data_IF_999348858791
#
_entry.id   IF_999348858791
#
_cell.length_a   1.000
_cell.length_b   1.000
_cell.length_c   1.000
_cell.angle_alpha   90.00
_cell.angle_beta   90.00
_cell.angle_gamma   90.00
#
_symmetry.space_group_name_H-M   'P 1'
#
loop_
_entity.id
_entity.type
_entity.pdbx_description
1 polymer ?
#
# COMPACT_ATOMS: atom_id res chain seq x y z
N UNK A 1 -22.99 48.31 -30.74
CA UNK A 1 -22.82 47.28 -29.65
C UNK A 1 -21.61 47.92 -28.82
N UNK A 2 -20.94 47.41 -27.85
CA UNK A 2 -19.68 47.95 -27.20
C UNK A 2 -18.63 46.76 -27.58
N UNK A 3 -17.51 47.53 -28.05
CA UNK A 3 -15.98 46.34 -27.87
C UNK A 3 -15.76 45.29 -27.09
N UNK A 4 -16.38 46.36 -25.54
CA UNK A 4 -15.95 45.78 -24.92
C UNK A 4 -16.80 44.40 -24.37
N UNK A 5 -18.08 44.02 -24.88
CA UNK A 5 -18.92 42.92 -24.44
C UNK A 5 -18.55 42.39 -25.80
N UNK A 6 -18.20 42.13 -27.06
CA UNK A 6 -17.45 41.58 -28.03
C UNK A 6 -16.39 40.68 -27.07
N UNK A 7 -15.98 41.40 -26.90
CA UNK A 7 -14.22 40.97 -26.26
C UNK A 7 -14.84 39.83 -24.69
N UNK A 8 -15.30 40.94 -24.07
CA UNK A 8 -16.13 39.54 -23.38
C UNK A 8 -16.77 38.00 -23.49
N UNK A 9 -17.66 38.28 -24.20
CA UNK A 9 -17.56 36.71 -24.77
C UNK A 9 -17.13 35.85 -25.48
N UNK A 10 -16.24 36.56 -26.25
CA UNK A 10 -15.00 35.82 -26.99
C UNK A 10 -14.17 35.10 -25.92
N UNK A 11 -14.02 35.79 -24.67
CA UNK A 11 -13.13 35.15 -23.54
C UNK A 11 -13.99 33.99 -22.87
N UNK A 12 -15.77 34.13 -22.28
CA UNK A 12 -16.68 33.08 -22.01
C UNK A 12 -16.38 32.08 -23.08
N UNK A 13 -16.49 32.75 -24.30
CA UNK A 13 -16.72 31.10 -25.29
C UNK A 13 -15.20 30.35 -25.16
N UNK A 14 -14.25 31.13 -25.31
CA UNK A 14 -12.75 30.64 -25.18
C UNK A 14 -12.63 29.98 -23.42
N UNK A 15 -13.04 30.12 -22.46
CA UNK A 15 -13.00 29.19 -21.02
C UNK A 15 -14.34 28.15 -21.39
N UNK A 16 -15.49 27.95 -22.64
CA UNK A 16 -15.85 27.28 -22.16
C UNK A 16 -15.69 26.29 -23.19
N UNK A 17 -14.52 26.56 -24.17
CA UNK A 17 -13.90 25.62 -24.49
C UNK A 17 -13.09 24.72 -24.19
N UNK A 18 -12.18 25.94 -23.27
CA UNK A 18 -11.46 25.21 -22.66
C UNK A 18 -11.48 23.94 -21.84
N UNK A 19 -12.65 24.62 -21.17
CA UNK A 19 -13.51 23.74 -19.68
C UNK A 19 -13.89 21.70 -20.58
N UNK A 20 -14.40 22.37 -22.11
CA UNK A 20 -14.85 21.21 -22.90
C UNK A 20 -13.75 20.76 -23.11
N UNK A 21 -12.83 21.05 -23.17
CA UNK A 21 -11.51 20.47 -23.71
C UNK A 21 -11.19 19.43 -22.68
N UNK A 22 -11.12 19.90 -21.60
CA UNK A 22 -10.58 19.35 -20.24
C UNK A 22 -11.53 17.82 -19.64
N UNK A 23 -12.63 18.47 -20.12
CA UNK A 23 -13.72 16.75 -19.87
C UNK A 23 -13.17 15.88 -20.47
N UNK A 24 -12.99 14.38 -19.95
CA UNK A 24 -13.19 13.17 -19.91
C UNK A 24 -13.85 13.12 -20.91
N UNK A 25 -13.41 12.55 -22.39
CA UNK A 25 -14.53 11.84 -23.14
C UNK A 25 -15.31 10.86 -22.59
N UNK A 26 -16.56 10.48 -22.78
CA UNK A 26 -17.00 10.02 -22.51
C UNK A 26 -17.14 8.40 -23.45
N UNK A 27 -16.58 7.11 -22.65
CA UNK A 27 -16.34 6.20 -23.30
C UNK A 27 -17.50 5.41 -23.01
N UNK A 28 -17.67 4.65 -24.60
CA UNK A 28 -18.94 3.66 -24.46
C UNK A 28 -18.66 2.73 -23.37
N UNK A 29 -20.27 2.29 -23.09
CA UNK A 29 -20.22 0.85 -22.24
C UNK A 29 -21.28 0.03 -22.58
N UNK A 30 -20.61 -1.34 -22.77
CA UNK A 30 -22.03 -2.57 -23.51
C UNK A 30 -23.15 -2.47 -22.15
N UNK A 31 -24.38 -2.45 -22.38
CA UNK A 31 -25.99 -1.84 -22.04
C UNK A 31 -25.86 -3.83 -21.68
N UNK A 32 -26.52 -4.23 -20.33
CA UNK A 32 -26.57 -5.67 -19.88
C UNK A 32 -25.51 -6.26 -19.80
N UNK A 33 -24.20 -5.56 -19.52
CA UNK A 33 -23.05 -6.07 -18.97
C UNK A 33 -22.74 -5.54 -17.58
N UNK A 34 -23.02 -6.35 -16.16
CA UNK A 34 -22.22 -5.95 -15.14
C UNK A 34 -20.74 -6.45 -14.62
N UNK A 35 -20.50 -5.76 -13.68
CA UNK A 35 -19.24 -6.66 -12.93
C UNK A 35 -19.38 -8.32 -12.12
N UNK A 36 -18.21 -8.95 -12.39
CA UNK A 36 -18.86 -10.20 -11.47
C UNK A 36 -18.02 -9.42 -9.95
N UNK A 37 -16.99 -8.88 -9.86
CA UNK A 37 -16.60 -8.24 -8.72
C UNK A 37 -16.06 -7.10 -8.87
N UNK A 38 -16.09 -6.39 -7.62
CA UNK A 38 -15.61 -4.80 -7.18
C UNK A 38 -14.09 -5.16 -7.18
N UNK A 39 -12.75 -5.08 -7.82
CA UNK A 39 -12.04 -5.01 -7.43
C UNK A 39 -11.49 -4.73 -5.26
N UNK A 40 -11.05 -5.40 -4.62
CA UNK A 40 -10.44 -4.84 -3.42
C UNK A 40 -9.93 -3.87 -3.17
N UNK A 41 -10.12 -2.72 -2.92
CA UNK A 41 -9.67 -1.05 -3.01
C UNK A 41 -8.34 -1.36 -1.43
N UNK A 42 -7.49 -1.12 -2.05
CA UNK A 42 -6.32 -1.26 -1.17
C UNK A 42 -5.88 0.28 -0.99
N UNK A 43 -4.96 0.72 -0.06
CA UNK A 43 -4.96 1.90 0.04
C UNK A 43 -3.71 2.33 -1.11
N UNK A 44 -4.22 4.05 -1.35
CA UNK A 44 -3.51 4.31 -2.90
C UNK A 44 -1.83 4.55 -2.64
N UNK A 45 -1.31 5.07 -1.07
CA UNK A 45 0.11 4.72 -1.02
C UNK A 45 0.91 3.06 -1.26
N UNK A 46 -0.31 2.18 -0.83
CA UNK A 46 0.31 0.76 -1.07
C UNK A 46 0.11 0.39 -2.20
N UNK A 47 -0.57 1.21 -3.01
CA UNK A 47 -0.53 0.54 -4.32
C UNK A 47 0.60 0.90 -5.10
N UNK A 48 0.79 2.42 -5.32
CA UNK A 48 1.83 3.16 -5.78
C UNK A 48 3.50 2.14 -4.94
N UNK A 49 3.45 1.96 -3.53
CA UNK A 49 4.67 1.12 -3.21
C UNK A 49 4.62 0.11 -3.86
N UNK A 50 3.91 -0.90 -3.75
CA UNK A 50 3.20 -2.47 -4.52
C UNK A 50 4.08 -2.09 -6.05
N UNK A 51 3.52 -1.40 -6.90
CA UNK A 51 3.84 -1.03 -7.96
C UNK A 51 5.11 -0.90 -8.42
N UNK A 52 5.75 -0.07 -7.30
CA UNK A 52 7.35 0.47 -6.82
C UNK A 52 7.67 -1.04 -6.55
N UNK A 53 7.70 -2.63 -6.23
CA UNK A 53 8.38 -3.71 -5.79
C UNK A 53 8.72 -2.74 -4.79
N UNK A 54 8.40 -2.00 -3.66
CA UNK A 54 9.03 -1.36 -2.49
C UNK A 54 8.34 -2.09 -1.41
N UNK A 55 9.42 -1.99 -0.26
CA UNK A 55 8.44 -2.55 1.51
C UNK A 55 7.02 -1.55 1.32
N UNK A 56 6.09 -2.28 2.00
CA UNK A 56 5.21 -1.82 2.66
C UNK A 56 4.60 -2.92 3.55
N UNK A 57 4.78 -1.76 4.77
CA UNK A 57 3.90 -2.41 6.27
C UNK A 57 2.55 -3.34 5.51
N UNK A 58 2.42 -4.18 6.38
CA UNK A 58 1.25 -5.15 6.34
C UNK A 58 0.22 -4.71 6.57
N UNK A 59 0.53 -3.47 7.64
CA UNK A 59 -1.50 -2.72 7.87
C UNK A 59 -1.78 -2.33 7.15
N UNK A 60 -0.95 -1.66 5.79
CA UNK A 60 -1.90 -1.21 4.34
C UNK A 60 -3.25 -2.52 4.08
N UNK A 61 -2.89 -3.65 4.07
CA UNK A 61 -3.66 -4.79 3.97
C UNK A 61 -4.76 -5.16 4.73
N UNK A 62 -4.85 -4.52 5.85
CA UNK A 62 -5.84 -4.72 7.04
C UNK A 62 -7.21 -4.29 6.53
N UNK A 63 -8.04 -4.43 6.97
CA UNK A 63 -10.06 -3.74 6.60
C UNK A 63 -9.39 -2.29 7.54
N UNK A 64 -8.93 -2.09 8.35
CA UNK A 64 -8.83 -0.64 8.93
C UNK A 64 -8.05 0.41 7.63
N UNK A 65 -6.66 -0.23 7.36
CA UNK A 65 -6.34 0.70 6.24
C UNK A 65 -7.46 0.83 5.17
N UNK A 66 -7.87 -0.27 4.70
CA UNK A 66 -9.49 -0.09 3.26
C UNK A 66 -10.54 0.78 3.59
N UNK A 67 -10.95 0.77 5.38
CA UNK A 67 -11.56 1.61 5.70
C UNK A 67 -11.26 3.13 5.48
N UNK A 68 -9.85 3.39 5.74
CA UNK A 68 -8.97 4.93 5.94
C UNK A 68 -8.79 5.05 4.44
N UNK A 69 -8.27 4.46 3.65
CA UNK A 69 -8.14 4.89 2.01
C UNK A 69 -9.70 5.08 1.80
N UNK A 70 -10.75 4.51 1.97
CA UNK A 70 -12.35 4.92 1.22
C UNK A 70 -12.71 6.26 2.32
N UNK A 71 -12.25 6.51 2.86
CA UNK A 71 -12.45 8.33 3.59
C UNK A 71 -11.52 8.92 3.06
N UNK A 72 -10.54 8.66 2.64
CA UNK A 72 -9.66 9.84 1.92
C UNK A 72 -10.00 9.81 0.59
N UNK A 73 -10.74 8.94 -0.06
CA UNK A 73 -11.02 9.11 -1.59
C UNK A 73 -12.09 9.89 -1.44
N UNK A 74 -12.90 10.13 -0.57
CA UNK A 74 -14.07 10.98 -0.53
C UNK A 74 -13.73 12.69 -0.01
N UNK A 75 -12.08 12.67 0.74
CA UNK A 75 -11.95 14.04 1.26
C UNK A 75 -11.05 14.30 -0.22
N UNK A 76 -10.49 13.56 -1.23
CA UNK A 76 -9.99 13.36 -2.63
C UNK A 76 -10.31 14.67 -3.63
N UNK A 77 -12.01 14.34 -3.24
CA UNK A 77 -13.13 15.30 -4.20
C UNK A 77 -12.75 16.60 -3.96
N UNK A 78 -12.17 16.94 -2.91
CA UNK A 78 -12.12 18.69 -2.76
C UNK A 78 -11.03 18.82 -2.56
N UNK A 79 -10.67 19.34 -4.15
CA UNK A 79 -9.31 19.51 -4.83
C UNK A 79 -8.58 21.06 -4.24
N UNK A 80 -9.68 21.47 -3.54
CA UNK A 80 -9.01 23.17 -2.77
C UNK A 80 -8.09 23.13 -1.23
N UNK A 81 -7.70 21.52 -1.22
CA UNK A 81 -7.19 21.17 0.09
C UNK A 81 -5.85 21.35 0.06
N UNK A 82 -5.17 21.98 0.70
CA UNK A 82 -3.67 21.07 1.23
C UNK A 82 -2.98 21.30 2.27
N UNK A 83 -2.15 20.27 2.59
CA UNK A 83 -1.55 19.38 3.24
C UNK A 83 -0.17 20.02 3.65
N UNK A 84 -0.07 19.74 4.96
CA UNK A 84 2.00 20.32 5.07
C UNK A 84 2.36 19.12 5.71
N UNK A 85 3.30 18.33 4.33
CA UNK A 85 4.35 17.18 4.87
C UNK A 85 5.20 17.46 5.36
N UNK A 86 6.01 16.72 5.82
CA UNK A 86 7.25 16.75 6.76
C UNK A 86 7.97 15.70 6.16
N UNK A 87 9.01 15.55 5.26
CA UNK A 87 9.85 14.43 4.80
C UNK A 87 10.80 14.35 6.01
N UNK A 88 11.59 13.72 6.48
CA UNK A 88 12.85 13.30 7.17
C UNK A 88 13.95 12.69 6.59
N UNK A 89 14.76 13.21 5.94
CA UNK A 89 15.84 12.37 5.59
C UNK A 89 16.78 12.65 6.52
N UNK A 90 17.86 12.22 7.15
CA UNK A 90 18.11 11.58 7.97
C UNK A 90 19.38 12.92 8.48
N UNK A 91 19.66 14.11 7.59
CA UNK A 91 20.23 15.24 8.08
C UNK A 91 19.25 16.48 7.55
N UNK A 92 18.62 16.47 7.35
CA UNK A 92 17.58 17.68 6.73
C UNK A 92 15.67 17.62 6.97
N UNK A 93 15.80 17.95 7.90
CA UNK A 93 14.11 17.67 7.61
C UNK A 93 13.76 18.84 6.94
N UNK A 94 12.58 18.63 5.66
CA UNK A 94 12.04 19.08 4.81
C UNK A 94 10.58 19.61 5.03
N UNK A 95 9.80 20.99 5.74
CA UNK A 95 8.59 20.56 4.96
C UNK A 95 8.12 21.30 3.68
N UNK A 96 6.96 20.48 3.60
CA UNK A 96 6.79 21.18 2.06
C UNK A 96 5.03 21.13 2.18
N UNK A 97 4.39 21.73 0.96
CA UNK A 97 2.80 22.28 1.16
C UNK A 97 2.57 21.03 -0.78
N UNK A 98 1.84 20.29 0.21
CA UNK A 98 1.31 19.51 -0.89
C UNK A 98 -0.44 19.38 -0.99
N UNK A 99 -0.52 19.27 -2.30
CA UNK A 99 -2.43 18.75 -2.47
C UNK A 99 -2.96 18.12 -1.56
N UNK A 100 -3.77 17.94 -1.08
CA UNK A 100 -4.73 16.97 -0.41
C UNK A 100 -4.68 15.42 -1.26
N UNK A 101 -5.14 15.69 -2.81
CA UNK A 101 -4.81 14.41 -3.67
C UNK A 101 -3.27 13.80 -3.60
N UNK A 102 -2.17 13.84 -3.34
CA UNK A 102 -1.18 13.44 -2.64
C UNK A 102 -0.98 12.10 -2.18
N UNK A 103 -0.65 11.15 -2.96
CA UNK A 103 -1.04 9.84 -1.99
C UNK A 103 0.35 10.09 -0.89
N UNK A 104 -0.20 9.84 0.30
CA UNK A 104 0.97 9.74 1.59
C UNK A 104 0.74 8.87 2.13
N UNK A 105 1.79 8.13 2.77
CA UNK A 105 1.42 7.16 4.38
C UNK A 105 1.12 7.52 4.60
N UNK A 106 -0.28 6.86 5.56
CA UNK A 106 -0.90 6.92 6.61
C UNK A 106 -0.21 7.33 7.90
N UNK A 107 -0.76 8.19 8.76
CA UNK A 107 -0.05 8.34 10.15
C UNK A 107 -0.53 7.53 11.03
N UNK A 108 -1.79 6.20 10.84
CA UNK A 108 -1.61 5.10 11.48
C UNK A 108 -1.19 4.41 11.08
N UNK A 109 -0.41 4.34 9.55
CA UNK A 109 0.55 3.05 9.51
C UNK A 109 1.32 2.32 10.67
N UNK A 110 1.25 1.04 11.01
CA UNK A 110 2.17 0.52 12.36
C UNK A 110 3.37 -0.24 10.99
N UNK A 111 4.51 -0.59 11.69
CA UNK A 111 5.29 -1.48 11.33
C UNK A 111 5.12 -2.81 11.28
N UNK A 112 5.30 -3.48 10.43
CA UNK A 112 5.15 -5.01 11.09
C UNK A 112 5.61 -5.38 12.33
N UNK A 113 6.73 -5.01 12.58
CA UNK A 113 7.34 -5.55 14.62
C UNK A 113 6.04 -5.27 15.58
N UNK A 114 5.19 -4.42 15.23
CA UNK A 114 3.93 -4.01 16.01
C UNK A 114 2.40 -4.48 15.64
N UNK A 115 2.91 -5.53 14.27
CA UNK A 115 1.81 -6.46 14.62
C UNK A 115 1.46 -7.59 15.08
N UNK A 116 0.29 -8.11 15.55
CA UNK A 116 0.27 -9.43 15.96
C UNK A 116 0.06 -10.61 15.46
N UNK A 117 0.67 -11.63 15.35
CA UNK A 117 0.69 -13.34 14.16
C UNK A 117 -1.36 -12.81 13.42
N UNK A 118 -2.11 -12.71 14.40
CA UNK A 118 -3.24 -12.77 13.70
C UNK A 118 -3.78 -11.26 12.87
N UNK A 119 -2.84 -10.57 13.08
CA UNK A 119 -3.24 -9.00 11.81
C UNK A 119 -2.27 -9.41 10.68
N UNK A 120 -0.77 -10.07 11.40
CA UNK A 120 -0.06 -10.30 9.84
C UNK A 120 -1.11 -11.71 9.04
N UNK A 121 -1.51 -12.67 9.35
CA UNK A 121 -1.84 -13.26 9.09
C UNK A 121 -3.70 -13.00 8.04
N UNK A 122 -4.29 -11.84 9.20
CA UNK A 122 -5.54 -11.73 8.17
C UNK A 122 -5.23 -10.37 7.23
N UNK A 123 -3.77 -9.99 7.16
CA UNK A 123 -3.56 -9.15 6.11
C UNK A 123 -3.18 -10.00 4.68
N UNK A 124 -2.46 -10.96 5.06
CA UNK A 124 -1.49 -12.00 4.30
C UNK A 124 -2.58 -12.28 2.61
N UNK A 125 -3.95 -12.24 2.95
CA UNK A 125 -4.48 -13.00 1.39
C UNK A 125 -4.32 -11.42 0.51
N UNK A 126 -5.10 -10.47 1.28
CA UNK A 126 -5.04 -8.94 0.45
C UNK A 126 -3.50 -8.77 0.03
N UNK A 127 -2.44 -8.78 0.90
CA UNK A 127 -1.07 -9.03 0.57
C UNK A 127 -0.39 -9.75 -0.66
N UNK A 128 -0.79 -10.48 -0.97
CA UNK A 128 -0.65 -11.69 -1.50
C UNK A 128 -1.00 -11.36 -2.97
N UNK A 129 -2.39 -11.25 -3.02
CA UNK A 129 -3.35 -10.84 -3.94
C UNK A 129 -2.77 -9.52 -5.11
N UNK A 130 -2.18 -8.32 -3.88
CA UNK A 130 -1.51 -6.93 -4.18
C UNK A 130 0.23 -7.48 -4.71
N UNK A 131 0.91 -8.64 -4.60
CA UNK A 131 1.62 -9.01 -5.73
C UNK A 131 1.86 -8.92 -6.88
N UNK A 132 0.27 -8.95 -7.64
CA UNK A 132 0.30 -8.57 -9.16
C UNK A 132 0.57 -7.46 -9.26
N UNK A 133 -0.09 -6.16 -8.53
CA UNK A 133 0.32 -5.00 -9.03
C UNK A 133 1.54 -4.66 -9.14
N UNK A 134 2.50 -5.52 -8.66
CA UNK A 134 4.28 -5.05 -8.60
C UNK A 134 4.58 -6.11 -10.14
N UNK A 135 4.19 -7.14 -10.67
CA UNK A 135 4.32 -7.88 -12.10
C UNK A 135 4.95 -8.52 -11.42
N UNK A 136 5.15 -9.34 -9.90
CA UNK A 136 6.08 -10.29 -9.51
C UNK A 136 5.56 -11.68 -9.91
N UNK A 137 6.74 -12.71 -10.14
CA UNK A 137 6.24 -13.87 -10.85
C UNK A 137 5.97 -14.52 -10.47
N UNK A 138 5.42 -15.71 -10.90
CA UNK A 138 4.49 -16.93 -9.74
C UNK A 138 5.16 -17.60 -9.11
N UNK A 139 6.76 -17.62 -9.18
CA UNK A 139 8.13 -18.30 -8.22
C UNK A 139 7.93 -17.45 -6.99
N UNK A 140 7.67 -15.95 -7.03
CA UNK A 140 7.49 -15.25 -6.06
C UNK A 140 6.25 -15.66 -5.40
N UNK A 141 5.29 -15.25 -5.68
CA UNK A 141 3.98 -15.34 -5.37
C UNK A 141 3.91 -16.58 -4.97
N UNK A 142 4.71 -18.06 -5.20
CA UNK A 142 4.52 -19.08 -4.63
C UNK A 142 5.62 -19.11 -3.23
N UNK A 143 6.85 -18.70 -3.47
CA UNK A 143 7.99 -18.16 -2.06
C UNK A 143 6.80 -17.43 -1.35
N UNK A 144 6.38 -16.27 -1.50
CA UNK A 144 5.60 -15.31 0.04
C UNK A 144 4.15 -16.52 0.61
N UNK A 145 3.58 -17.63 -0.74
CA UNK A 145 2.62 -18.22 0.08
C UNK A 145 2.94 -19.50 1.02
N UNK A 146 4.08 -19.88 0.43
CA UNK A 146 5.26 -20.42 1.07
C UNK A 146 5.85 -20.14 2.42
N UNK A 147 6.03 -19.03 2.39
CA UNK A 147 6.35 -18.16 3.36
C UNK A 147 4.93 -18.34 5.27
N UNK A 148 3.58 -18.13 4.22
CA UNK A 148 2.96 -17.53 5.29
C UNK A 148 2.43 -19.18 5.78
N UNK A 149 2.06 -20.26 4.65
CA UNK A 149 2.15 -21.26 5.05
C UNK A 149 2.77 -22.42 5.91
N UNK A 150 3.97 -21.94 5.60
CA UNK A 150 4.93 -22.73 6.45
C UNK A 150 5.09 -22.15 7.84
N UNK A 151 4.73 -20.58 8.13
CA UNK A 151 4.45 -19.98 9.73
C UNK A 151 3.08 -20.56 10.64
N UNK A 152 2.37 -20.69 9.90
CA UNK A 152 0.97 -21.13 10.11
C UNK A 152 1.00 -22.65 10.41
N UNK A 153 2.21 -23.42 10.15
CA UNK A 153 1.98 -24.88 10.69
C UNK A 153 3.58 -24.97 11.13
N UNK A 154 4.04 -24.04 11.48
CA UNK A 154 5.13 -24.36 12.32
C UNK A 154 5.30 -24.41 13.53
N UNK A 155 6.17 -25.60 14.47
CA UNK A 155 5.64 -26.14 15.26
C UNK A 155 6.00 -24.65 16.86
N UNK A 156 6.37 -24.11 16.67
CA UNK A 156 6.52 -23.21 17.71
C UNK A 156 5.43 -22.17 17.94
N UNK A 157 4.13 -22.31 16.70
CA UNK A 157 2.86 -21.99 16.76
C UNK A 157 2.19 -22.57 18.51
N UNK A 158 2.55 -23.88 18.78
CA UNK A 158 2.14 -24.74 19.81
C UNK A 158 2.54 -24.10 21.05
N UNK A 159 3.71 -23.12 21.08
CA UNK A 159 4.23 -22.78 22.08
C UNK A 159 3.53 -21.54 22.69
N UNK A 160 3.37 -21.63 24.36
CA UNK A 160 3.16 -20.26 24.86
C UNK A 160 3.36 -18.86 24.35
N UNK A 161 3.98 -18.37 23.72
CA UNK A 161 4.45 -16.93 22.97
C UNK A 161 4.87 -17.72 21.68
N UNK A 162 3.80 -18.52 20.90
CA UNK A 162 4.61 -19.16 19.89
C UNK A 162 4.17 -17.65 18.36
N UNK A 163 2.83 -17.49 18.76
CA UNK A 163 2.19 -16.11 17.61
C UNK A 163 3.21 -14.90 18.14
N UNK A 164 3.69 -14.89 18.68
CA UNK A 164 4.52 -13.25 19.20
C UNK A 164 5.75 -13.39 18.55
N UNK A 165 6.53 -14.52 19.16
CA UNK A 165 7.63 -15.19 18.15
C UNK A 165 7.79 -15.07 16.66
N UNK A 166 6.09 -15.69 16.22
CA UNK A 166 6.45 -15.65 14.57
C UNK A 166 5.69 -14.18 14.04
N UNK A 167 5.23 -13.26 14.65
CA UNK A 167 5.08 -12.39 14.21
C UNK A 167 6.18 -11.40 14.40
N UNK A 168 7.27 -11.99 15.36
CA UNK A 168 8.76 -11.03 15.51
C UNK A 168 9.44 -11.17 13.87
N UNK A 169 9.40 -13.06 13.95
CA UNK A 169 10.56 -13.41 12.91
C UNK A 169 9.52 -12.87 11.69
N UNK A 170 8.95 -12.72 11.68
CA UNK A 170 7.75 -12.24 9.95
C UNK A 170 8.06 -11.03 9.73
N UNK A 171 8.26 -10.32 10.54
CA UNK A 171 8.37 -8.70 10.78
C UNK A 171 9.92 -8.74 10.49
N UNK A 172 11.01 -9.17 10.77
CA UNK A 172 12.66 -9.21 10.57
C UNK A 172 12.34 -9.78 9.37
N UNK A 173 12.43 -11.12 9.11
CA UNK A 173 12.38 -11.83 7.94
C UNK A 173 12.00 -10.87 6.32
N UNK A 174 10.80 -10.14 6.64
CA UNK A 174 10.18 -9.56 5.69
C UNK A 174 10.94 -8.66 5.04
N UNK A 175 11.33 -7.51 6.34
CA UNK A 175 11.90 -6.38 6.21
C UNK A 175 13.61 -6.92 5.55
N UNK A 176 14.26 -7.61 6.09
CA UNK A 176 15.46 -8.64 5.65
C UNK A 176 15.64 -8.35 3.93
N UNK A 177 14.33 -9.15 3.57
CA UNK A 177 14.03 -9.84 1.96
C UNK A 177 13.77 -8.45 0.87
N UNK A 178 13.04 -7.36 1.54
CA UNK A 178 12.79 -6.46 0.70
C UNK A 178 14.41 -5.68 0.49
N UNK A 179 14.91 -5.59 1.97
CA UNK A 179 16.49 -5.13 1.76
C UNK A 179 17.18 -5.50 0.87
N UNK A 180 16.97 -7.11 0.89
CA UNK A 180 17.99 -8.04 -0.27
C UNK A 180 17.82 -8.44 -1.68
N UNK A 181 16.71 -8.05 -1.93
CA UNK A 181 15.84 -7.67 -3.06
C UNK A 181 16.04 -6.32 -3.74
N UNK A 182 16.17 -5.21 -3.00
CA UNK A 182 16.81 -3.78 -3.39
C UNK A 182 18.41 -3.64 -3.79
N UNK A 183 19.48 -5.02 -3.50
CA UNK A 183 20.73 -5.27 -3.62
C UNK A 183 20.40 -6.55 -4.39
N UNK A 184 19.61 -6.21 -5.50
CA UNK A 184 19.45 -7.79 -6.11
C UNK A 184 19.98 -9.12 -6.10
N UNK A 185 19.79 -9.44 -4.46
CA UNK A 185 20.09 -10.93 -4.09
C UNK A 185 19.06 -11.46 -3.38
N UNK A 186 17.34 -11.22 -2.89
CA UNK A 186 16.31 -11.89 -2.83
C UNK A 186 17.08 -13.58 -2.46
N UNK A 187 16.75 -13.86 -1.40
CA UNK A 187 16.49 -15.29 -0.63
C UNK A 187 15.20 -15.94 -1.21
N UNK A 188 14.82 -17.06 -0.87
CA UNK A 188 13.84 -17.43 -0.16
C UNK A 188 13.04 -17.89 0.99
N UNK A 189 12.01 -16.84 1.04
CA UNK A 189 11.32 -16.82 2.25
C UNK A 189 10.76 -18.11 2.90
N UNK A 190 10.37 -19.27 2.22
CA UNK A 190 10.07 -19.98 2.67
C UNK A 190 11.04 -21.19 3.02
N UNK A 191 12.01 -20.70 3.20
CA UNK A 191 13.01 -21.33 3.58
C UNK A 191 13.38 -20.53 4.77
N UNK A 192 13.00 -21.86 6.31
CA UNK A 192 13.13 -20.74 7.32
C UNK A 192 14.62 -20.85 7.84
N UNK A 193 14.77 -19.80 8.70
CA UNK A 193 16.21 -19.45 9.27
C UNK A 193 15.89 -19.62 10.95
N UNK A 194 16.37 -21.14 10.93
CA UNK A 194 16.38 -21.51 12.53
C UNK A 194 17.34 -20.48 13.41
N UNK A 195 18.09 -19.77 12.81
CA UNK A 195 19.13 -19.18 13.74
C UNK A 195 18.41 -17.74 13.56
N UNK A 196 17.44 -16.78 13.13
CA UNK A 196 16.47 -15.72 13.35
C UNK A 196 15.44 -16.55 13.69
N UNK A 197 15.12 -17.20 14.21
CA UNK A 197 14.16 -17.68 14.70
C UNK A 197 14.12 -17.91 15.93
N UNK A 198 15.27 -18.31 16.73
CA UNK A 198 16.09 -18.83 17.73
C UNK A 198 16.40 -17.12 18.57
N UNK A 199 17.23 -15.69 17.61
CA UNK A 199 17.04 -14.72 17.69
C UNK A 199 15.60 -14.17 18.38
N UNK A 200 14.80 -14.25 17.48
CA UNK A 200 13.03 -14.32 17.63
C UNK A 200 13.16 -14.66 19.33
N UNK A 201 13.00 -15.70 19.13
CA UNK A 201 12.52 -16.61 21.10
C UNK A 201 13.28 -15.62 22.21
N UNK A 202 14.41 -15.17 21.70
CA UNK A 202 15.53 -14.73 22.69
C UNK A 202 14.95 -13.26 23.06
N UNK A 203 14.76 -12.61 22.18
CA UNK A 203 14.24 -11.18 21.98
C UNK A 203 12.33 -11.06 22.49
N UNK A 204 11.34 -12.09 22.32
CA UNK A 204 10.33 -11.97 23.14
C UNK A 204 9.97 -12.27 24.38
N UNK A 205 10.81 -13.46 24.73
CA UNK A 205 11.30 -14.11 26.20
C UNK A 205 12.05 -13.15 27.04
N UNK A 206 12.41 -11.80 26.54
CA UNK A 206 13.26 -10.72 27.51
C UNK A 206 12.06 -9.98 28.01
#
# INVERSE_FOLDING_TARGET
MNRREAERREREAELVKKANKERTPLCSFTRGVGVNSIPQQIHPYAEKMMTARKYVPLWYFLPEATAEAKERSKDAIDTNRFQVAMDDDNTKSKLTLVGSHTVRASPNAVPDSCLTWEQAMRAKSTFLSALSLGEFTDDFVAMFAGFYTGMDMHPEMQELYGGRVMAHYHAEMRRAWYGAFEHRKPFDLAVFSERTLEESRVEIRR
#
